data_IF_545914333797
#
_entry.id   IF_545914333797
#
_cell.length_a   1.000
_cell.length_b   1.000
_cell.length_c   1.000
_cell.angle_alpha   90.00
_cell.angle_beta   90.00
_cell.angle_gamma   90.00
#
_symmetry.space_group_name_H-M   'P 1'
#
loop_
_entity.id
_entity.type
_entity.pdbx_description
1 polymer ?
#
# COMPACT_ATOMS: atom_id res chain seq x y z
N UNK A 1 -7.72 29.00 -5.17
CA UNK A 1 -7.57 27.94 -6.41
C UNK A 1 -8.29 26.75 -5.42
N UNK A 2 -9.31 26.39 -5.87
CA UNK A 2 -9.65 25.10 -5.66
C UNK A 2 -8.96 24.00 -5.89
N UNK A 3 -8.22 23.65 -5.59
CA UNK A 3 -7.54 22.38 -5.35
C UNK A 3 -9.28 20.98 -5.39
N UNK A 4 -9.42 20.35 -6.52
CA UNK A 4 -10.06 19.51 -6.45
C UNK A 4 -9.69 17.99 -6.25
N UNK A 5 -10.61 17.23 -5.36
CA UNK A 5 -9.80 16.40 -5.09
C UNK A 5 -9.55 15.42 -6.42
N UNK A 6 -10.23 15.42 -7.46
CA UNK A 6 -10.45 14.74 -8.46
C UNK A 6 -8.87 15.52 -9.24
N UNK A 7 -8.26 16.34 -9.19
CA UNK A 7 -7.12 16.91 -9.50
C UNK A 7 -6.06 15.68 -9.22
N UNK A 8 -5.98 15.74 -7.67
CA UNK A 8 -5.44 14.93 -6.70
C UNK A 8 -5.39 13.43 -7.51
N UNK A 9 -6.65 12.92 -7.40
CA UNK A 9 -6.35 11.83 -7.98
C UNK A 9 -6.07 10.93 -9.49
N UNK A 10 -6.01 12.54 -10.19
CA UNK A 10 -6.16 11.96 -11.75
C UNK A 10 -4.18 12.29 -11.56
N UNK A 11 -3.70 12.84 -10.86
CA UNK A 11 -2.16 13.27 -10.90
C UNK A 11 -1.54 11.54 -10.24
N UNK A 12 -2.31 11.31 -9.19
CA UNK A 12 -2.14 10.15 -8.20
C UNK A 12 -2.26 9.01 -9.43
N UNK A 13 -2.64 8.72 -10.43
CA UNK A 13 -3.17 7.73 -11.57
C UNK A 13 -1.92 7.92 -12.47
N UNK A 14 -2.16 9.23 -13.24
CA UNK A 14 -0.65 9.76 -13.94
C UNK A 14 0.50 8.72 -13.17
N UNK A 15 0.88 9.60 -12.61
CA UNK A 15 2.17 9.30 -11.65
C UNK A 15 1.67 7.36 -11.79
N UNK A 16 1.24 6.38 -11.72
CA UNK A 16 1.37 5.33 -11.52
C UNK A 16 1.49 4.91 -12.11
N UNK A 17 0.94 5.06 -13.66
CA UNK A 17 0.90 4.97 -15.03
C UNK A 17 1.92 5.06 -15.58
N UNK A 18 2.50 6.47 -15.41
CA UNK A 18 3.60 6.35 -15.68
C UNK A 18 4.84 5.64 -15.50
N UNK A 19 4.90 5.10 -14.02
CA UNK A 19 5.95 4.60 -13.19
C UNK A 19 5.81 2.79 -13.72
N UNK A 20 4.89 2.23 -13.99
CA UNK A 20 4.30 0.99 -14.75
C UNK A 20 4.94 0.89 -15.95
N UNK A 21 4.99 1.89 -16.77
CA UNK A 21 5.31 1.96 -18.47
C UNK A 21 6.90 2.29 -18.26
N UNK A 22 7.41 2.79 -16.96
CA UNK A 22 8.56 3.14 -16.96
C UNK A 22 9.82 1.72 -17.43
N UNK A 23 11.02 2.18 -18.34
CA UNK A 23 12.14 1.27 -18.31
C UNK A 23 12.56 0.74 -17.28
N UNK A 24 12.38 1.07 -16.20
CA UNK A 24 13.14 0.57 -14.97
C UNK A 24 12.47 -0.18 -14.42
N UNK A 25 12.64 -1.24 -13.70
CA UNK A 25 11.77 -2.30 -13.31
C UNK A 25 11.84 -1.43 -11.54
N UNK A 26 13.04 -1.02 -10.97
CA UNK A 26 13.24 -0.19 -9.48
C UNK A 26 12.02 0.86 -9.52
N UNK A 27 11.66 1.50 -10.46
CA UNK A 27 10.75 2.45 -10.51
C UNK A 27 9.34 1.61 -10.40
N UNK A 28 8.96 0.65 -11.14
CA UNK A 28 7.41 -0.19 -11.00
C UNK A 28 7.58 -0.94 -9.59
N UNK A 29 8.71 -1.72 -9.17
CA UNK A 29 8.50 -1.69 -7.86
C UNK A 29 8.81 -1.43 -6.47
N UNK A 30 8.88 0.17 -6.84
CA UNK A 30 8.53 1.11 -5.67
C UNK A 30 6.78 1.89 -5.98
N UNK A 31 6.66 2.09 -7.26
CA UNK A 31 4.69 2.60 -7.15
C UNK A 31 3.77 1.24 -6.59
N UNK A 32 4.27 -0.30 -6.93
CA UNK A 32 3.80 -1.65 -6.31
C UNK A 32 3.49 -1.33 -4.88
N UNK A 33 4.65 -1.03 -4.32
CA UNK A 33 4.95 -1.23 -2.67
C UNK A 33 4.25 0.08 -2.12
N UNK A 34 3.49 0.84 -2.71
CA UNK A 34 2.50 2.15 -2.07
C UNK A 34 1.41 1.28 -2.30
N UNK A 35 0.95 0.87 -3.02
CA UNK A 35 -0.58 0.68 -4.19
C UNK A 35 -1.46 -0.46 -3.08
N UNK A 36 -2.57 0.10 -2.96
CA UNK A 36 -3.56 -0.70 -2.50
C UNK A 36 -4.10 -1.31 -3.35
N UNK A 37 -4.64 -2.95 -3.15
CA UNK A 37 -5.11 -3.35 -4.04
C UNK A 37 -6.39 -3.41 -5.27
N UNK A 38 -6.85 -2.32 -5.02
CA UNK A 38 -8.42 -1.93 -5.58
C UNK A 38 -7.79 -0.92 -6.68
N UNK A 39 -7.02 0.24 -6.52
CA UNK A 39 -6.44 1.21 -7.29
C UNK A 39 -5.31 0.45 -8.37
N UNK A 40 -4.97 -0.71 -7.97
CA UNK A 40 -3.77 -1.79 -8.45
C UNK A 40 -4.71 -2.30 -9.46
N UNK A 41 -5.39 -3.00 -9.10
CA UNK A 41 -6.87 -3.79 -10.08
C UNK A 41 -7.50 -2.89 -11.32
N UNK A 42 -7.88 -1.72 -10.87
CA UNK A 42 -8.22 -0.76 -11.37
C UNK A 42 -7.12 -0.26 -13.03
N UNK A 43 -6.39 -0.34 -12.42
CA UNK A 43 -4.65 -0.07 -13.24
C UNK A 43 -4.66 -0.97 -14.40
N UNK A 44 -4.83 -2.06 -13.73
CA UNK A 44 -4.00 -3.51 -14.20
C UNK A 44 -5.32 -3.53 -15.37
N UNK A 45 -6.82 -3.76 -15.16
CA UNK A 45 -7.61 -4.03 -16.59
C UNK A 45 -7.46 -2.35 -17.25
N UNK A 46 -7.07 -1.48 -16.43
CA UNK A 46 -6.77 0.07 -17.84
C UNK A 46 -6.16 -0.48 -18.93
N UNK A 47 -4.98 -1.19 -18.42
CA UNK A 47 -3.52 -1.82 -19.00
C UNK A 47 -4.00 -2.57 -20.12
N UNK A 48 -4.79 -3.43 -19.80
CA UNK A 48 -5.40 -4.86 -20.08
C UNK A 48 -6.03 -4.23 -21.30
N UNK A 49 -7.03 -3.69 -20.82
CA UNK A 49 -7.74 -2.79 -22.12
C UNK A 49 -6.95 -2.57 -23.42
N UNK A 50 -5.86 -1.14 -23.08
CA UNK A 50 -5.25 -0.68 -24.20
C UNK A 50 -4.16 -1.78 -24.87
N UNK A 51 -3.84 -2.74 -24.17
CA UNK A 51 -2.81 -3.94 -24.48
C UNK A 51 -4.01 -5.03 -25.97
N UNK A 52 -5.27 -5.03 -25.32
CA UNK A 52 -6.09 -5.83 -26.11
C UNK A 52 -6.56 -5.56 -27.43
N UNK A 53 -6.73 -3.56 -26.94
CA UNK A 53 -7.17 -3.04 -28.45
C UNK A 53 -6.36 -2.23 -29.32
N UNK A 54 -4.99 -2.25 -29.21
CA UNK A 54 -3.97 -2.10 -29.58
C UNK A 54 -3.76 -0.43 -29.58
N UNK A 55 -4.52 -0.10 -28.45
CA UNK A 55 -4.46 1.42 -28.23
C UNK A 55 -3.23 2.14 -27.96
N UNK A 56 -3.01 3.49 -28.18
CA UNK A 56 -2.54 4.43 -27.33
C UNK A 56 -2.85 5.42 -26.35
N UNK A 57 -1.87 6.15 -25.59
CA UNK A 57 -3.12 6.52 -24.09
C UNK A 57 -2.14 7.93 -24.26
N UNK A 58 -2.39 8.74 -24.21
CA UNK A 58 -1.68 10.06 -23.75
C UNK A 58 -2.91 10.81 -23.22
N UNK A 59 -2.46 11.37 -22.01
CA UNK A 59 -2.55 12.33 -20.94
C UNK A 59 -2.01 13.66 -20.85
N UNK A 60 -2.75 14.79 -20.79
CA UNK A 60 -1.60 15.97 -20.35
C UNK A 60 -2.44 16.81 -19.34
N UNK A 61 -1.96 16.95 -18.50
CA UNK A 61 -1.90 17.88 -17.18
C UNK A 61 -1.28 19.16 -17.51
N UNK A 62 -1.69 20.30 -16.47
CA UNK A 62 -0.98 21.91 -16.40
C UNK A 62 0.65 21.42 -16.80
N UNK A 63 1.08 20.52 -15.92
CA UNK A 63 2.50 20.42 -15.89
C UNK A 63 3.30 19.05 -16.02
N UNK A 64 2.64 18.31 -16.17
CA UNK A 64 2.95 16.56 -16.85
C UNK A 64 1.84 16.56 -18.39
N UNK A 65 3.07 15.37 -18.38
CA UNK A 65 2.44 14.91 -20.03
C UNK A 65 3.12 13.28 -20.06
N UNK A 66 1.91 12.22 -19.85
CA UNK A 66 2.42 10.80 -20.10
C UNK A 66 1.75 10.45 -21.25
N UNK A 67 2.74 9.57 -22.00
CA UNK A 67 2.22 8.99 -23.46
C UNK A 67 2.74 7.58 -22.90
N UNK A 68 1.54 6.63 -23.35
CA UNK A 68 1.38 5.12 -23.54
C UNK A 68 1.72 4.61 -24.64
N UNK A 69 3.00 4.16 -25.67
CA UNK A 69 2.87 3.93 -26.96
C UNK A 69 3.03 2.40 -26.64
N UNK A 70 3.06 1.68 -27.75
CA UNK A 70 2.54 0.51 -28.04
C UNK A 70 4.10 -0.32 -27.00
N UNK A 71 4.89 0.06 -26.94
CA UNK A 71 6.09 -0.84 -26.56
C UNK A 71 5.87 -0.22 -25.21
N UNK A 72 5.51 0.91 -24.50
CA UNK A 72 4.91 1.05 -22.35
C UNK A 72 3.95 0.18 -22.11
N UNK A 73 3.15 0.52 -23.56
CA UNK A 73 1.60 -0.86 -22.78
C UNK A 73 2.09 -1.92 -22.98
N UNK A 74 2.84 -2.44 -24.00
CA UNK A 74 3.24 -3.75 -23.59
C UNK A 74 4.07 -4.39 -22.44
N UNK A 75 5.01 -3.18 -21.32
CA UNK A 75 5.74 -3.46 -20.75
C UNK A 75 5.22 -3.60 -19.39
N UNK A 76 4.19 -2.27 -19.31
CA UNK A 76 3.21 -2.20 -18.52
C UNK A 76 2.59 -3.80 -18.01
N UNK A 77 1.58 -4.13 -19.20
CA UNK A 77 1.08 -5.40 -19.27
C UNK A 77 1.85 -6.54 -18.77
N UNK A 78 2.89 -6.51 -19.02
CA UNK A 78 4.06 -8.14 -18.66
C UNK A 78 4.03 -7.63 -17.27
N UNK A 79 4.08 -6.20 -16.86
CA UNK A 79 4.16 -6.77 -14.74
C UNK A 79 2.94 -6.62 -14.56
N UNK A 80 2.01 -6.15 -14.76
CA UNK A 80 0.39 -6.10 -14.33
C UNK A 80 0.25 -7.66 -14.36
N UNK A 81 0.35 -8.27 -15.08
CA UNK A 81 -0.21 -9.95 -15.68
C UNK A 81 0.43 -10.56 -14.28
N UNK A 82 1.98 -10.87 -14.83
CA UNK A 82 2.41 -11.35 -13.48
C UNK A 82 2.53 -10.95 -11.95
N UNK A 83 2.21 -9.75 -11.40
CA UNK A 83 2.02 -9.41 -10.29
C UNK A 83 0.52 -9.32 -9.64
N UNK A 84 0.69 -9.73 -8.49
CA UNK A 84 -0.46 -10.32 -7.14
C UNK A 84 -0.61 -9.03 -5.88
N UNK A 85 -1.38 -8.22 -5.75
CA UNK A 85 -1.90 -7.26 -4.72
C UNK A 85 -2.89 -7.81 -4.27
N UNK A 86 -3.21 -8.44 -2.88
CA UNK A 86 -3.91 -8.89 -2.28
C UNK A 86 -4.05 -8.37 -0.71
N UNK A 87 -5.33 -7.94 -0.39
CA UNK A 87 -5.06 -7.32 1.08
C UNK A 87 -6.38 -8.19 1.92
N UNK A 88 -5.83 -8.15 3.23
CA UNK A 88 -7.03 -9.20 3.79
C UNK A 88 -7.00 -7.67 5.26
N UNK A 89 -8.14 -8.40 6.10
CA UNK A 89 -8.62 -8.25 7.65
C UNK A 89 -8.13 -9.31 8.55
N UNK A 90 -7.10 -8.94 9.38
CA UNK A 90 -7.32 -10.03 10.57
C UNK A 90 -6.63 -9.39 12.21
N UNK A 91 -7.15 -10.59 12.65
CA UNK A 91 -6.90 -10.32 14.55
C UNK A 91 -5.72 -11.17 14.70
N UNK A 92 -4.67 -10.22 15.42
CA UNK A 92 -3.27 -10.98 15.52
C UNK A 92 -3.18 -10.74 17.54
N UNK A 93 -3.62 -12.01 17.81
CA UNK A 93 -3.23 -11.70 19.38
C UNK A 93 -2.05 -11.78 19.73
N UNK A 94 -1.39 -11.17 20.44
CA UNK A 94 0.12 -10.69 21.30
C UNK A 94 -0.05 -9.72 22.48
N UNK A 95 1.55 -9.38 22.25
CA UNK A 95 1.96 -7.89 23.31
C UNK A 95 2.37 -6.70 22.55
N UNK A 96 1.28 -5.39 23.06
CA UNK A 96 2.14 -4.41 21.92
C UNK A 96 3.65 -4.05 22.57
N UNK A 97 4.67 -3.86 21.77
CA UNK A 97 5.80 -3.48 22.24
C UNK A 97 5.78 -2.25 22.05
N UNK A 98 5.49 -1.38 20.79
CA UNK A 98 5.64 0.27 20.91
C UNK A 98 4.84 0.95 20.08
N UNK A 99 4.75 1.80 20.32
CA UNK A 99 4.35 2.61 18.49
C UNK A 99 5.01 3.88 18.73
N UNK A 100 5.24 4.16 17.73
CA UNK A 100 6.11 5.69 17.20
C UNK A 100 5.33 6.77 16.48
N UNK A 101 4.65 7.49 17.62
CA UNK A 101 3.40 8.74 16.70
C UNK A 101 3.79 9.37 15.40
N UNK A 102 4.87 10.14 15.95
CA UNK A 102 5.33 11.12 15.12
C UNK A 102 5.85 9.74 13.33
N UNK A 103 6.53 8.92 13.71
CA UNK A 103 6.49 7.60 12.39
C UNK A 103 5.52 6.85 12.11
N UNK A 104 4.54 7.51 12.76
CA UNK A 104 3.34 6.36 12.53
C UNK A 104 3.59 4.40 12.34
N UNK A 105 4.20 4.43 13.49
CA UNK A 105 4.92 2.98 13.24
C UNK A 105 3.91 2.26 14.72
N UNK A 106 3.74 0.71 14.36
CA UNK A 106 3.65 0.23 15.22
C UNK A 106 4.78 -1.25 15.63
N UNK A 107 5.28 -1.91 16.77
CA UNK A 107 5.58 -3.08 16.97
C UNK A 107 5.14 -4.35 17.74
N UNK A 108 4.58 -5.04 17.69
CA UNK A 108 3.45 -5.90 17.99
C UNK A 108 4.21 -7.59 17.60
N UNK A 109 4.54 -8.09 19.43
CA UNK A 109 5.02 -9.16 19.51
C UNK A 109 4.33 -10.29 19.61
N UNK A 110 3.98 -11.56 18.52
CA UNK A 110 3.11 -12.47 18.61
C UNK A 110 3.02 -13.09 19.91
N UNK A 111 1.62 -13.60 20.16
CA UNK A 111 1.55 -14.28 21.23
C UNK A 111 1.80 -16.13 20.96
N UNK A 112 2.85 -16.65 22.16
CA UNK A 112 3.35 -17.01 22.14
C UNK A 112 4.88 -17.98 21.37
N UNK A 113 5.10 -16.66 20.47
CA UNK A 113 6.54 -16.87 20.25
C UNK A 113 7.37 -15.58 20.32
N UNK A 114 8.67 -15.28 19.87
CA UNK A 114 9.21 -14.10 20.17
C UNK A 114 9.64 -13.34 18.75
N UNK A 115 8.49 -13.71 17.64
CA UNK A 115 8.13 -12.73 16.74
C UNK A 115 7.84 -11.90 16.65
N UNK A 116 8.15 -10.51 15.96
CA UNK A 116 7.80 -9.10 16.35
C UNK A 116 7.68 -9.01 15.34
N UNK A 117 6.13 -8.68 14.45
CA UNK A 117 5.88 -7.86 13.75
C UNK A 117 5.69 -6.26 14.04
N UNK A 118 6.23 -5.42 12.91
CA UNK A 118 6.04 -4.01 12.38
C UNK A 118 5.78 -3.31 11.27
N UNK A 119 5.06 -2.50 10.96
CA UNK A 119 4.85 -1.88 10.24
C UNK A 119 3.59 -0.17 10.47
N UNK A 120 2.95 0.10 9.14
CA UNK A 120 2.56 1.37 9.28
C UNK A 120 1.30 1.23 10.43
N UNK A 121 0.94 2.41 10.90
CA UNK A 121 -0.55 2.83 11.62
C UNK A 121 -1.34 3.34 10.73
N UNK A 122 -2.87 3.07 10.24
CA UNK A 122 -3.72 3.53 9.39
C UNK A 122 -3.99 5.00 9.64
N UNK A 123 -3.89 5.59 8.73
CA UNK A 123 -4.33 7.28 9.28
C UNK A 123 -5.55 7.20 9.53
N UNK A 124 -6.32 6.46 9.29
CA UNK A 124 -7.66 6.56 10.01
C UNK A 124 -7.50 6.79 11.96
N UNK A 125 -6.48 6.42 12.24
CA UNK A 125 -6.34 6.50 13.77
C UNK A 125 -5.33 7.09 14.53
N UNK A 126 -6.19 7.91 15.13
CA UNK A 126 -6.19 9.51 15.95
C UNK A 126 -4.66 10.00 16.50
N UNK A 127 -3.99 10.95 16.20
CA UNK A 127 -2.44 11.07 16.76
C UNK A 127 -2.64 11.18 18.26
N UNK A 128 -4.17 11.96 18.80
CA UNK A 128 -4.08 11.72 20.34
C UNK A 128 -4.53 10.42 21.13
N UNK A 129 -5.00 9.41 19.98
CA UNK A 129 -5.11 7.74 20.76
C UNK A 129 -3.88 7.53 20.11
N UNK A 130 -2.36 7.46 19.45
CA UNK A 130 -1.26 7.53 19.43
C UNK A 130 -0.41 8.03 20.52
N UNK A 131 -0.22 9.25 20.66
CA UNK A 131 0.13 9.81 22.15
C UNK A 131 -0.76 8.91 23.18
N UNK A 132 -1.69 8.79 23.72
CA UNK A 132 -1.84 7.57 24.69
C UNK A 132 -1.40 6.87 24.95
N UNK A 133 -1.47 6.31 23.46
CA UNK A 133 -0.44 4.73 23.62
C UNK A 133 0.62 4.93 23.90
N UNK A 134 1.51 5.16 23.71
CA UNK A 134 2.87 5.74 23.86
C UNK A 134 3.14 6.35 25.43
N UNK A 135 2.52 7.15 25.98
CA UNK A 135 2.48 7.95 27.38
C UNK A 135 2.19 6.93 28.63
N UNK A 136 1.20 6.38 28.15
CA UNK A 136 0.45 4.90 29.25
C UNK A 136 0.92 4.00 29.21
N UNK A 137 1.72 3.79 30.01
CA UNK A 137 2.18 2.21 30.83
C UNK A 137 1.25 1.80 30.88
N UNK A 138 0.00 1.57 30.76
CA UNK A 138 -0.72 0.40 31.02
C UNK A 138 -1.17 0.11 29.38
N UNK A 139 -0.63 0.86 28.55
CA UNK A 139 -0.53 0.39 27.14
C UNK A 139 0.50 -0.88 26.36
N UNK A 140 1.55 -0.61 26.64
CA UNK A 140 2.57 -1.22 26.28
C UNK A 140 2.62 -2.66 27.28
N UNK A 141 3.51 -3.70 26.53
CA UNK A 141 4.06 -4.47 27.35
C UNK A 141 2.36 -5.66 28.01
N UNK A 142 1.36 -4.87 27.38
CA UNK A 142 0.11 -5.73 28.01
C UNK A 142 -0.39 -6.59 26.43
N UNK A 143 -1.23 -7.84 27.14
CA UNK A 143 -1.45 -8.66 25.77
C UNK A 143 -2.54 -7.54 25.06
N UNK A 144 -2.78 -7.71 24.04
CA UNK A 144 -3.99 -6.88 23.13
C UNK A 144 -4.31 -8.17 21.86
N UNK A 145 -5.08 -7.89 21.12
CA UNK A 145 -5.46 -8.30 19.85
C UNK A 145 -5.42 -7.31 18.98
N UNK A 146 -4.29 -6.84 18.06
CA UNK A 146 -4.59 -6.07 16.97
C UNK A 146 -4.62 -6.48 16.11
N UNK A 147 -6.26 -5.75 15.06
CA UNK A 147 -6.72 -5.35 14.05
C UNK A 147 -5.37 -4.95 13.05
N UNK A 148 -5.48 -5.73 12.15
CA UNK A 148 -4.58 -5.25 10.69
C UNK A 148 -5.27 -5.45 9.52
N UNK A 149 -4.88 -4.90 9.08
CA UNK A 149 -4.82 -4.69 6.98
C UNK A 149 -3.52 -5.45 6.87
N UNK A 150 -3.46 -6.78 6.17
CA UNK A 150 -2.32 -7.26 5.93
C UNK A 150 -2.16 -7.30 4.12
N UNK A 151 -1.31 -6.50 3.89
CA UNK A 151 -0.90 -6.49 2.31
C UNK A 151 -0.13 -7.30 1.64
N UNK A 152 -0.62 -8.46 0.85
CA UNK A 152 0.28 -8.97 0.15
C UNK A 152 0.60 -8.42 -1.21
N UNK A 153 2.08 -8.27 -1.63
CA UNK A 153 2.32 -8.43 -2.92
C UNK A 153 3.31 -9.12 -3.22
N UNK A 154 3.12 -9.82 -4.32
CA UNK A 154 3.83 -10.93 -5.31
C UNK A 154 3.85 -10.31 -6.68
N UNK A 155 5.26 -10.63 -6.34
CA UNK A 155 5.93 -9.40 -8.08
C UNK A 155 6.26 -10.48 -8.97
N UNK A 156 7.04 -9.99 -10.24
CA UNK A 156 6.68 -11.20 -11.25
C UNK A 156 8.07 -11.96 -11.09
N UNK A 157 8.97 -11.70 -10.54
CA UNK A 157 10.29 -12.39 -10.27
C UNK A 157 9.89 -13.40 -9.24
N UNK A 158 8.41 -13.70 -8.38
CA UNK A 158 8.25 -14.55 -7.34
C UNK A 158 8.46 -13.99 -6.36
N UNK A 159 9.09 -13.03 -6.16
CA UNK A 159 9.42 -12.46 -4.64
C UNK A 159 7.82 -12.13 -3.83
N UNK A 160 7.96 -12.15 -2.42
CA UNK A 160 6.59 -11.48 -2.09
C UNK A 160 6.94 -10.37 -1.13
N UNK A 161 6.49 -9.19 -0.40
CA UNK A 161 6.34 -9.12 0.43
C UNK A 161 4.73 -8.78 1.06
N UNK A 162 4.99 -9.21 2.52
CA UNK A 162 3.98 -9.25 3.05
C UNK A 162 4.24 -7.64 4.33
N UNK A 163 3.25 -6.56 4.45
CA UNK A 163 2.69 -5.37 5.35
C UNK A 163 1.71 -5.54 6.63
N UNK A 164 1.27 -5.33 7.23
CA UNK A 164 1.11 -5.36 8.30
C UNK A 164 0.95 -3.59 8.25
N UNK A 165 -0.44 -3.69 8.69
CA UNK A 165 -1.13 -2.01 8.97
C UNK A 165 -2.25 -2.45 9.65
N UNK A 166 -1.41 -0.92 11.11
CA UNK A 166 -2.42 -1.44 12.44
C UNK A 166 -3.66 -0.86 11.73
N UNK A 167 -4.74 -1.19 12.38
CA UNK A 167 -5.94 -0.84 11.88
C UNK A 167 -6.67 -0.46 13.44
N UNK A 168 -6.38 -0.66 14.09
CA UNK A 168 -6.75 -0.81 15.69
C UNK A 168 -6.16 -1.94 16.68
N UNK A 169 -6.01 -1.62 17.77
CA UNK A 169 -6.01 -2.45 19.47
C UNK A 169 -7.62 -2.71 20.11
N UNK A 170 -7.59 -4.07 20.73
CA UNK A 170 -9.00 -4.63 21.01
C UNK A 170 -8.19 -5.03 22.39
N UNK A 171 -8.95 -4.72 23.66
CA UNK A 171 -8.46 -5.53 25.02
C UNK A 171 -9.18 -6.96 24.79
N UNK A 172 -8.22 -7.85 25.46
CA UNK A 172 -8.52 -9.18 25.05
C UNK A 172 -9.71 -9.24 26.15
N UNK A 173 -10.69 -9.91 26.19
CA UNK A 173 -11.93 -9.91 27.56
C UNK A 173 -10.99 -11.07 28.72
#
# INVERSE_FOLDING_TARGET
MFDTSLRDAVTAISQIIHDFSDPSDAIFEKAIDDIDSRTFLSVKYFIELLRNEGAKFKLVEDNNEIELDEAKVERAYQRVERTEVTESEDQIAGTLVGVMPVARRFEFNLGGTEEIISGPIDARLSADFLERIENDEQFIGRAWRASVRVRNVRRPDGREKIEYILTGLIHPE
#
